data_IF_062758877140
#
_entry.id   IF_062758877140
#
_cell.length_a   1.000
_cell.length_b   1.000
_cell.length_c   1.000
_cell.angle_alpha   90.00
_cell.angle_beta   90.00
_cell.angle_gamma   90.00
#
_symmetry.space_group_name_H-M   'P 1'
#
loop_
_entity.id
_entity.type
_entity.pdbx_description
1 polymer ?
#
# COMPACT_ATOMS: atom_id res chain seq x y z
N UNK A 1 12.39 4.95 -23.37
CA UNK A 1 12.11 4.56 -22.65
C UNK A 1 12.54 5.46 -21.68
N UNK A 2 11.42 6.34 -20.70
CA UNK A 2 11.08 6.92 -19.97
C UNK A 2 11.69 6.63 -18.48
N UNK A 3 12.32 6.63 -18.03
CA UNK A 3 12.26 5.86 -16.33
C UNK A 3 12.55 6.70 -15.40
N UNK A 4 10.71 6.74 -14.56
CA UNK A 4 11.03 7.72 -13.30
C UNK A 4 12.50 7.77 -12.58
N UNK A 5 12.66 9.08 -11.87
CA UNK A 5 14.17 9.01 -10.86
C UNK A 5 13.65 8.34 -9.63
N UNK A 6 12.32 8.11 -8.93
CA UNK A 6 12.19 7.30 -8.33
C UNK A 6 12.06 5.66 -8.11
N UNK A 7 12.31 5.14 -9.34
CA UNK A 7 12.87 3.87 -9.93
C UNK A 7 14.45 3.41 -10.01
N UNK A 8 15.41 4.54 -9.65
CA UNK A 8 16.64 4.45 -9.42
C UNK A 8 17.33 5.02 -7.78
N UNK A 9 16.87 5.06 -7.01
CA UNK A 9 16.80 5.26 -5.61
C UNK A 9 17.35 4.30 -4.69
N UNK A 10 18.48 3.73 -5.00
CA UNK A 10 19.29 2.54 -3.87
C UNK A 10 19.40 2.88 -2.53
N UNK A 11 18.21 2.51 -2.09
CA UNK A 11 18.44 2.51 -0.02
C UNK A 11 19.43 1.51 0.60
N UNK A 12 20.39 1.64 1.06
CA UNK A 12 21.47 1.41 1.77
C UNK A 12 21.70 0.48 2.83
N UNK A 13 20.32 0.13 3.10
CA UNK A 13 20.16 -0.08 4.53
C UNK A 13 18.81 -1.81 4.94
N UNK A 14 18.42 -1.86 3.36
CA UNK A 14 17.73 -2.74 3.08
C UNK A 14 15.73 -2.88 3.36
N UNK A 15 15.47 -3.35 2.34
CA UNK A 15 14.34 -2.40 2.03
C UNK A 15 12.79 -2.54 2.92
N UNK A 16 13.15 -2.98 4.42
CA UNK A 16 12.46 -2.53 5.46
C UNK A 16 12.68 -1.39 6.54
N UNK A 17 14.34 -1.13 6.22
CA UNK A 17 14.72 0.24 6.94
C UNK A 17 14.56 1.54 6.16
N UNK A 18 14.56 1.29 4.78
CA UNK A 18 14.53 2.39 3.95
C UNK A 18 12.97 2.87 3.69
N UNK A 19 12.45 2.04 3.63
CA UNK A 19 11.23 2.71 3.78
C UNK A 19 10.67 3.10 5.12
N UNK A 20 10.98 2.38 6.41
CA UNK A 20 10.55 3.34 7.27
C UNK A 20 10.87 5.30 7.62
N UNK A 21 12.66 4.82 7.34
CA UNK A 21 13.20 6.25 7.31
C UNK A 21 12.64 6.90 6.35
N UNK A 22 11.77 6.94 5.52
CA UNK A 22 11.26 7.60 4.33
C UNK A 22 9.83 8.13 5.16
N UNK A 23 9.52 7.08 5.76
CA UNK A 23 7.81 7.67 6.33
C UNK A 23 8.20 8.08 7.19
N UNK A 24 9.01 8.40 8.22
CA UNK A 24 9.78 9.14 9.49
C UNK A 24 9.61 10.69 9.09
N UNK A 25 10.69 10.63 7.87
CA UNK A 25 10.69 12.22 7.17
C UNK A 25 9.84 12.76 6.69
N UNK A 26 8.46 12.21 5.97
CA UNK A 26 7.50 11.88 5.49
C UNK A 26 6.83 12.86 6.63
N UNK A 27 6.54 11.86 8.37
CA UNK A 27 5.62 12.63 9.10
C UNK A 27 6.14 13.73 10.17
N UNK A 28 7.73 14.19 10.01
CA UNK A 28 8.32 14.87 10.34
C UNK A 28 8.22 16.71 9.53
N UNK A 29 8.32 16.10 8.32
CA UNK A 29 7.85 17.34 7.13
C UNK A 29 6.48 17.65 7.02
N UNK A 30 5.63 16.60 7.13
CA UNK A 30 3.68 16.95 7.52
C UNK A 30 3.29 16.47 8.60
N UNK A 31 3.14 16.60 9.55
CA UNK A 31 2.91 16.43 10.93
C UNK A 31 1.01 15.54 11.01
N UNK A 32 0.90 14.40 10.87
CA UNK A 32 -0.29 13.88 10.65
C UNK A 32 -0.77 13.41 9.42
N UNK A 33 0.21 13.50 8.67
CA UNK A 33 -0.13 13.00 7.37
C UNK A 33 -0.14 11.42 6.91
N UNK A 34 0.57 10.79 7.96
CA UNK A 34 0.45 9.50 7.94
C UNK A 34 -0.93 9.08 9.50
N UNK A 35 -1.65 8.22 8.61
CA UNK A 35 -2.45 7.71 10.05
C UNK A 35 -2.31 6.40 10.00
N UNK A 36 -1.78 5.76 11.44
CA UNK A 36 -1.95 4.35 11.78
C UNK A 36 -2.90 4.08 12.49
N UNK A 37 -3.64 3.00 12.05
CA UNK A 37 -5.24 2.33 12.86
C UNK A 37 -4.53 0.77 13.09
N UNK A 38 -4.63 0.39 13.90
CA UNK A 38 -4.44 -1.06 14.32
C UNK A 38 -5.64 -1.89 13.98
N UNK A 39 -6.07 -3.02 13.15
CA UNK A 39 -7.29 -3.04 12.11
C UNK A 39 -7.45 -4.19 13.33
N UNK A 40 -8.74 -4.99 12.82
CA UNK A 40 -9.30 -6.10 13.68
C UNK A 40 -9.63 -6.94 12.54
N UNK A 41 -9.96 -8.52 13.13
CA UNK A 41 -9.61 -9.42 11.97
C UNK A 41 -11.47 -9.81 11.95
N UNK A 42 -11.83 -9.18 10.42
CA UNK A 42 -13.45 -9.86 10.55
C UNK A 42 -13.95 -11.34 11.06
N UNK A 43 -14.99 -11.80 10.88
CA UNK A 43 -15.77 -12.77 11.45
C UNK A 43 -15.97 -13.77 10.33
N UNK A 44 -15.54 -13.90 8.89
CA UNK A 44 -16.12 -14.40 7.70
C UNK A 44 -15.00 -15.66 8.18
N UNK A 45 -15.24 -16.34 7.32
CA UNK A 45 -14.91 -18.09 7.24
C UNK A 45 -13.50 -17.69 6.50
N UNK A 46 -12.17 -18.53 6.37
CA UNK A 46 -10.86 -18.08 5.93
C UNK A 46 -11.63 -18.05 4.34
N UNK A 47 -10.73 -17.37 3.86
CA UNK A 47 -11.31 -17.58 2.20
C UNK A 47 -12.47 -17.81 1.90
N UNK A 48 -13.88 -17.10 2.48
CA UNK A 48 -15.19 -16.71 2.56
C UNK A 48 -15.52 -15.66 1.46
N UNK A 49 -14.05 -14.57 1.39
CA UNK A 49 -14.16 -14.06 0.35
C UNK A 49 -12.90 -13.95 -0.03
N UNK A 50 -13.35 -14.42 -1.83
CA UNK A 50 -12.44 -14.39 -2.71
C UNK A 50 -11.79 -12.85 -3.05
N UNK A 51 -12.03 -11.69 -2.60
CA UNK A 51 -11.56 -10.42 -2.85
C UNK A 51 -11.06 -10.04 -1.65
N UNK A 52 -10.05 -9.49 -1.33
CA UNK A 52 -9.53 -8.23 -0.36
C UNK A 52 -11.18 -7.28 0.35
N UNK A 53 -11.48 -7.35 1.43
CA UNK A 53 -12.28 -7.09 2.26
C UNK A 53 -11.99 -5.84 3.89
N UNK A 54 -12.23 -4.89 4.14
CA UNK A 54 -11.69 -4.17 5.42
C UNK A 54 -13.50 -4.17 5.77
N UNK A 55 -13.86 -4.15 6.40
CA UNK A 55 -15.09 -4.55 7.36
C UNK A 55 -14.73 -4.67 9.17
N UNK A 56 -15.63 -3.53 9.72
CA UNK A 56 -15.37 -3.50 11.36
C UNK A 56 -17.08 -3.45 12.20
N UNK A 57 -17.23 -4.54 13.13
CA UNK A 57 -18.16 -4.32 13.96
C UNK A 57 -17.63 -5.39 14.96
N UNK A 58 -17.61 -5.40 16.37
CA UNK A 58 -16.95 -5.86 17.62
C UNK A 58 -17.32 -6.89 18.08
N UNK A 59 -16.76 -8.54 17.98
CA UNK A 59 -16.70 -8.97 19.59
C UNK A 59 -15.48 -10.71 19.58
N UNK A 60 -14.86 -10.55 20.34
CA UNK A 60 -14.30 -10.95 21.30
C UNK A 60 -13.76 -12.77 21.10
N UNK A 61 -13.18 -13.04 19.94
CA UNK A 61 -11.54 -13.37 19.93
C UNK A 61 -11.05 -14.17 18.96
N UNK A 62 -9.76 -13.34 18.70
CA UNK A 62 -8.99 -14.01 17.58
C UNK A 62 -7.12 -13.71 17.64
N UNK A 63 -6.44 -13.41 17.04
CA UNK A 63 -5.19 -13.90 17.71
C UNK A 63 -4.13 -12.82 17.84
N UNK A 64 -3.21 -13.01 17.96
CA UNK A 64 -2.23 -12.04 19.30
C UNK A 64 -1.99 -10.68 18.62
N UNK A 65 -2.08 -10.21 17.16
CA UNK A 65 -1.49 -9.34 16.59
C UNK A 65 -2.04 -9.18 14.73
N UNK A 66 -2.83 -7.87 14.73
CA UNK A 66 -3.47 -7.59 13.46
C UNK A 66 -2.28 -6.78 12.92
N UNK A 67 -3.05 -6.68 11.54
CA UNK A 67 -2.15 -5.67 10.37
C UNK A 67 -2.10 -4.15 11.06
N UNK A 68 -1.77 -3.18 10.44
CA UNK A 68 -1.41 -1.88 10.94
C UNK A 68 -2.15 -1.42 9.56
N UNK A 69 -3.41 -0.75 9.33
CA UNK A 69 -4.12 0.06 8.25
C UNK A 69 -3.12 1.33 8.20
N UNK A 70 -2.59 1.71 6.80
CA UNK A 70 -1.87 3.00 6.81
C UNK A 70 -2.52 3.96 5.70
N UNK A 71 -2.97 4.88 6.05
CA UNK A 71 -3.26 5.44 4.89
C UNK A 71 -3.03 7.21 5.01
N UNK A 72 -2.70 7.96 3.78
CA UNK A 72 -2.37 9.50 3.90
C UNK A 72 -3.69 10.48 3.94
N UNK A 73 -3.19 11.26 4.81
CA UNK A 73 -3.92 12.22 4.77
C UNK A 73 -3.92 13.38 3.25
N UNK A 74 -3.15 12.85 2.86
CA UNK A 74 -2.86 14.23 1.78
C UNK A 74 -3.66 13.36 0.52
N UNK A 75 -4.18 14.48 -0.25
CA UNK A 75 -5.01 14.62 -1.06
C UNK A 75 -4.33 13.69 -2.65
N UNK A 76 -3.20 13.75 -2.43
CA UNK A 76 -1.95 13.09 -3.83
C UNK A 76 -1.82 11.91 -3.59
N UNK A 77 -1.11 11.79 -2.45
CA UNK A 77 -0.74 10.35 -2.03
C UNK A 77 -1.34 9.36 -1.48
N UNK A 78 -2.89 9.55 -1.52
CA UNK A 78 -3.96 9.29 -1.47
C UNK A 78 -4.37 8.30 -2.84
N UNK A 79 -4.36 9.55 -3.68
CA UNK A 79 -4.90 9.44 -5.17
C UNK A 79 -3.66 8.35 -6.25
N UNK A 80 -2.81 8.65 -5.31
CA UNK A 80 -1.08 7.77 -6.11
C UNK A 80 -1.78 6.22 -5.49
N UNK A 81 -2.16 6.17 -4.21
CA UNK A 81 -2.64 5.20 -3.53
C UNK A 81 -3.99 4.46 -4.35
N UNK A 82 -4.37 4.97 -4.84
CA UNK A 82 -5.79 4.87 -5.48
C UNK A 82 -4.99 4.54 -7.17
N UNK A 83 -4.37 5.19 -7.39
CA UNK A 83 -3.93 3.95 -9.40
C UNK A 83 -3.26 3.10 -9.11
N UNK A 84 -2.47 2.78 -7.79
CA UNK A 84 -2.05 1.90 -7.68
C UNK A 84 -2.58 0.41 -7.21
N UNK A 85 -3.78 0.87 -6.21
CA UNK A 85 -4.21 -0.07 -5.69
C UNK A 85 -5.69 -0.55 -7.51
N UNK A 86 -5.75 0.07 -8.44
CA UNK A 86 -6.44 -0.40 -9.46
C UNK A 86 -6.00 -1.04 -10.54
N UNK A 87 -3.98 -0.75 -10.44
CA UNK A 87 -3.23 -1.43 -11.02
C UNK A 87 -3.00 -3.03 -10.87
N UNK A 88 -3.22 -2.90 -9.12
CA UNK A 88 -3.02 -4.33 -8.75
C UNK A 88 -3.97 -5.04 -9.01
N UNK A 89 -5.20 -4.74 -9.18
CA UNK A 89 -6.61 -5.34 -8.98
C UNK A 89 -6.54 -5.94 -10.43
N UNK A 90 -6.36 -5.15 -11.78
CA UNK A 90 -6.24 -5.50 -13.01
C UNK A 90 -5.21 -6.53 -12.86
N UNK A 91 -3.74 -6.75 -12.19
CA UNK A 91 -3.33 -8.05 -12.05
C UNK A 91 -3.84 -8.88 -11.89
N UNK A 92 -4.31 -9.11 -10.72
CA UNK A 92 -4.84 -10.05 -9.94
C UNK A 92 -6.32 -10.51 -10.87
N UNK A 93 -6.62 -9.44 -11.57
CA UNK A 93 -7.69 -10.23 -12.58
C UNK A 93 -6.89 -10.82 -13.62
N UNK A 94 -5.95 -10.79 -13.89
CA UNK A 94 -5.00 -11.27 -14.73
C UNK A 94 -5.49 -10.80 -15.94
N UNK A 95 -5.70 -9.07 -16.22
CA UNK A 95 -6.21 -8.50 -17.47
C UNK A 95 -4.70 -7.66 -18.09
N UNK A 96 -3.63 -8.09 -16.64
CA UNK A 96 -2.50 -7.57 -16.99
C UNK A 96 -1.17 -8.26 -17.10
N UNK A 97 -0.22 -8.63 -17.76
CA UNK A 97 0.95 -10.10 -17.09
C UNK A 97 2.01 -8.83 -16.20
N UNK A 98 2.44 -9.95 -15.16
CA UNK A 98 3.61 -9.24 -14.32
C UNK A 98 4.67 -8.22 -15.08
N UNK A 99 4.77 -8.38 -16.41
CA UNK A 99 5.88 -7.49 -17.03
C UNK A 99 5.07 -6.23 -17.59
N UNK A 100 3.85 -6.38 -17.96
CA UNK A 100 3.08 -5.28 -17.66
C UNK A 100 3.16 -4.07 -16.42
N UNK A 101 2.88 -4.97 -15.36
CA UNK A 101 2.59 -4.61 -14.13
C UNK A 101 4.24 -3.40 -13.76
N UNK A 102 5.27 -4.64 -14.13
CA UNK A 102 6.29 -4.19 -13.58
C UNK A 102 6.93 -2.39 -14.46
N UNK A 103 6.63 -2.55 -15.76
CA UNK A 103 7.08 -1.41 -17.12
C UNK A 103 5.73 -0.60 -15.97
N UNK A 104 4.89 -0.69 -16.10
CA UNK A 104 3.95 0.93 -15.37
C UNK A 104 4.77 1.28 -13.92
N UNK A 105 5.13 0.38 -13.14
CA UNK A 105 5.65 0.88 -11.73
C UNK A 105 7.24 1.70 -11.90
N UNK A 106 7.50 1.13 -13.25
CA UNK A 106 8.73 2.05 -14.29
C UNK A 106 8.50 3.29 -14.84
N UNK A 107 7.07 3.55 -15.21
CA UNK A 107 7.20 4.96 -16.17
C UNK A 107 6.40 5.61 -14.86
N UNK A 108 5.83 5.24 -14.05
CA UNK A 108 5.02 6.01 -13.11
C UNK A 108 6.02 6.82 -12.60
N UNK A 109 5.46 8.27 -11.92
CA UNK A 109 3.93 8.98 -12.19
C UNK A 109 3.98 9.04 -13.80
N UNK A 110 2.97 9.17 -14.35
CA UNK A 110 2.92 9.92 -16.02
C UNK A 110 2.95 11.32 -15.23
N UNK A 111 3.60 12.02 -16.10
CA UNK A 111 3.79 13.53 -16.51
C UNK A 111 2.59 13.82 -17.14
#
# INVERSE_FOLDING_TARGET
MRVSPLALSDGGNGPANDILEQLFWLDEEQPGVIKLVPTERGTARYNANPDLALHYDDNDNWPPRSPVAMWFDDTILDDFLKDWAAVQKKLYAGEITQAEYFEWKVMWPDE
#
